data_IF_064366153767
#
_entry.id   IF_064366153767
#
_cell.length_a   1.000
_cell.length_b   1.000
_cell.length_c   1.000
_cell.angle_alpha   90.00
_cell.angle_beta   90.00
_cell.angle_gamma   90.00
#
_symmetry.space_group_name_H-M   'P 1'
#
loop_
_entity.id
_entity.type
_entity.pdbx_description
1 polymer ?
#
# COMPACT_ATOMS: atom_id res chain seq x y z
N UNK A 1 -33.76 37.98 -26.79
CA UNK A 1 -34.67 36.26 -25.61
C UNK A 1 -33.69 35.59 -25.38
N UNK A 2 -33.36 35.29 -23.76
CA UNK A 2 -32.36 34.39 -23.57
C UNK A 2 -31.27 34.49 -23.83
N UNK A 3 -30.41 34.68 -23.28
CA UNK A 3 -29.49 34.61 -22.17
C UNK A 3 -28.93 33.21 -22.11
N UNK A 4 -27.49 33.42 -22.18
CA UNK A 4 -26.22 33.05 -21.16
C UNK A 4 -26.82 31.72 -20.33
N UNK A 5 -26.26 30.67 -20.22
CA UNK A 5 -25.70 30.30 -18.79
C UNK A 5 -25.56 28.68 -19.46
N UNK A 6 -23.96 28.20 -19.65
CA UNK A 6 -23.83 26.66 -19.24
C UNK A 6 -22.05 27.05 -19.59
N UNK A 7 -21.50 27.68 -18.15
CA UNK A 7 -19.96 27.58 -18.27
C UNK A 7 -19.96 27.78 -16.57
N UNK A 8 -19.98 26.28 -15.87
CA UNK A 8 -19.98 26.14 -14.78
C UNK A 8 -20.05 24.30 -14.40
N UNK A 9 -19.43 23.63 -14.26
CA UNK A 9 -18.91 22.22 -13.71
C UNK A 9 -17.03 21.60 -14.38
N UNK A 10 -16.30 22.46 -13.65
CA UNK A 10 -15.05 21.97 -13.77
C UNK A 10 -13.81 22.90 -12.22
N UNK A 11 -14.64 23.29 -11.14
CA UNK A 11 -14.21 23.67 -10.17
C UNK A 11 -14.16 22.32 -9.07
N UNK A 12 -15.03 21.73 -9.12
CA UNK A 12 -14.79 20.46 -8.00
C UNK A 12 -13.84 19.32 -7.59
N UNK A 13 -13.32 18.90 -8.48
CA UNK A 13 -12.07 17.81 -8.85
C UNK A 13 -10.96 18.18 -8.04
N UNK A 14 -10.68 19.38 -7.67
CA UNK A 14 -9.34 20.11 -7.45
C UNK A 14 -9.22 20.36 -6.03
N UNK A 15 -10.62 20.70 -5.03
CA UNK A 15 -10.75 21.01 -4.00
C UNK A 15 -10.51 19.37 -3.30
N UNK A 16 -11.16 18.69 -3.71
CA UNK A 16 -11.49 17.18 -2.92
C UNK A 16 -9.73 16.35 -2.85
N UNK A 17 -8.98 16.88 -3.67
CA UNK A 17 -8.11 16.19 -4.05
C UNK A 17 -6.60 17.07 -2.38
N UNK A 18 -7.21 18.20 -2.55
CA UNK A 18 -6.12 19.20 -1.99
C UNK A 18 -6.82 18.69 -0.33
N UNK A 19 -8.09 18.84 -0.30
CA UNK A 19 -8.62 18.64 1.56
C UNK A 19 -8.06 17.09 1.98
N UNK A 20 -7.77 16.02 1.22
CA UNK A 20 -7.73 14.62 1.51
C UNK A 20 -6.16 14.41 1.47
N UNK A 21 -5.26 15.35 1.05
CA UNK A 21 -4.14 15.39 1.21
C UNK A 21 -3.91 16.17 2.76
N UNK A 22 -4.13 17.27 2.75
CA UNK A 22 -4.02 17.99 3.84
C UNK A 22 -4.73 17.08 5.08
N UNK A 23 -5.38 16.41 4.85
CA UNK A 23 -5.92 15.48 6.84
C UNK A 23 -5.39 14.38 6.76
N UNK A 24 -4.55 13.81 5.69
CA UNK A 24 -4.14 12.36 6.15
C UNK A 24 -2.48 13.05 6.60
N UNK A 25 -1.78 14.81 6.12
CA UNK A 25 -0.84 15.11 6.93
C UNK A 25 -1.43 15.41 8.27
N UNK A 26 -2.35 16.03 8.58
CA UNK A 26 -2.29 16.38 10.11
C UNK A 26 -2.94 15.30 10.64
N UNK A 27 -3.16 13.78 10.31
CA UNK A 27 -3.71 12.32 10.74
C UNK A 27 -1.81 11.75 11.08
N UNK A 28 -0.94 12.09 10.23
CA UNK A 28 0.18 11.20 10.26
C UNK A 28 0.77 11.83 11.26
N UNK A 29 0.98 13.64 11.07
CA UNK A 29 1.82 14.44 12.01
C UNK A 29 1.13 13.53 13.88
N UNK A 30 -0.33 13.54 13.91
CA UNK A 30 -0.20 12.64 15.26
C UNK A 30 0.53 11.60 15.30
N UNK A 31 0.98 10.96 14.49
CA UNK A 31 1.55 9.73 14.76
C UNK A 31 3.30 9.85 15.04
N UNK A 32 3.46 10.56 14.57
CA UNK A 32 5.39 11.15 14.13
C UNK A 32 5.73 11.12 15.69
N UNK A 33 6.43 10.59 16.17
CA UNK A 33 7.45 10.18 17.39
C UNK A 33 8.44 11.45 17.09
N UNK A 34 9.07 12.34 17.69
CA UNK A 34 10.67 12.80 17.79
C UNK A 34 11.39 11.79 17.64
N UNK A 35 12.45 12.76 16.61
CA UNK A 35 13.67 11.70 16.19
C UNK A 35 14.74 11.95 17.28
N UNK A 36 15.31 10.49 16.94
CA UNK A 36 16.06 10.02 17.87
C UNK A 36 15.15 9.95 19.59
N UNK A 37 13.80 9.84 19.96
CA UNK A 37 13.13 9.55 21.19
C UNK A 37 12.92 7.98 21.15
N UNK A 38 12.99 7.29 20.12
CA UNK A 38 13.20 5.38 20.32
C UNK A 38 14.96 5.13 20.24
N UNK A 39 15.10 4.04 20.75
CA UNK A 39 16.37 4.16 20.74
C UNK A 39 16.58 2.39 19.62
N UNK A 40 17.94 2.20 18.82
CA UNK A 40 17.90 1.99 17.77
C UNK A 40 17.82 0.00 18.06
N UNK A 41 17.91 -0.40 19.54
CA UNK A 41 17.12 -1.48 19.86
C UNK A 41 15.71 -1.95 19.85
N UNK A 42 15.18 -0.77 20.26
CA UNK A 42 13.41 -0.56 19.91
C UNK A 42 13.33 -0.42 18.43
N UNK A 43 14.03 0.27 18.01
CA UNK A 43 13.82 0.49 16.50
C UNK A 43 14.03 -1.25 15.28
N UNK A 44 14.99 -1.78 15.81
CA UNK A 44 15.12 -2.94 15.21
C UNK A 44 13.79 -4.03 15.60
N UNK A 45 13.28 -3.90 17.08
CA UNK A 45 12.10 -4.86 17.16
C UNK A 45 10.90 -3.94 16.55
N UNK A 46 11.04 -3.01 16.36
CA UNK A 46 9.61 -2.71 15.38
C UNK A 46 9.88 -2.83 13.83
N UNK A 47 11.18 -2.97 13.01
CA UNK A 47 11.72 -3.24 12.17
C UNK A 47 10.72 -5.24 11.72
N UNK A 48 11.38 -6.23 12.95
CA UNK A 48 10.94 -7.07 12.67
C UNK A 48 9.65 -7.31 12.32
N UNK A 49 8.61 -6.62 13.36
CA UNK A 49 7.40 -6.43 13.03
C UNK A 49 6.66 -5.88 11.69
N UNK A 50 7.07 -5.05 11.22
CA UNK A 50 7.14 -4.02 9.81
C UNK A 50 7.49 -5.45 8.73
N UNK A 51 8.24 -5.97 8.87
CA UNK A 51 9.52 -7.46 7.98
C UNK A 51 8.12 -8.19 8.27
N UNK A 52 7.60 -8.60 8.82
CA UNK A 52 6.51 -9.66 8.86
C UNK A 52 5.16 -8.85 8.48
N UNK A 53 4.78 -7.68 8.54
CA UNK A 53 3.70 -7.51 7.47
C UNK A 53 4.39 -7.04 5.93
N UNK A 54 5.09 -6.79 5.37
CA UNK A 54 5.38 -6.34 4.24
C UNK A 54 6.01 -7.38 3.68
N UNK A 55 6.39 -8.59 4.09
CA UNK A 55 6.93 -10.32 3.66
C UNK A 55 5.16 -11.06 3.57
N UNK A 56 4.32 -10.38 4.46
CA UNK A 56 3.03 -11.10 4.07
C UNK A 56 2.53 -11.22 2.62
N UNK A 57 1.75 -12.34 1.92
CA UNK A 57 1.12 -12.00 0.79
C UNK A 57 0.37 -11.16 1.03
N UNK A 58 -0.14 -10.69 1.37
CA UNK A 58 -1.13 -9.20 0.86
C UNK A 58 -0.29 -8.01 0.57
N UNK A 59 0.85 -7.94 0.96
CA UNK A 59 1.58 -6.68 0.60
C UNK A 59 2.65 -7.08 -0.57
N UNK A 60 3.63 -8.49 0.05
CA UNK A 60 5.04 -8.89 -1.11
C UNK A 60 3.99 -9.24 -2.30
N UNK A 61 2.94 -10.13 -2.56
CA UNK A 61 2.30 -10.41 -3.83
C UNK A 61 1.81 -9.14 -5.00
N UNK A 62 1.89 -7.63 -4.42
CA UNK A 62 1.66 -6.78 -5.43
C UNK A 62 2.63 -5.90 -6.03
N UNK A 63 3.74 -6.91 -4.82
CA UNK A 63 5.28 -5.52 -5.02
C UNK A 63 6.34 -6.92 -6.13
N UNK A 64 6.01 -7.21 -7.51
CA UNK A 64 6.68 -8.12 -8.29
C UNK A 64 7.47 -7.07 -8.89
N UNK A 65 8.73 -7.77 -9.66
CA UNK A 65 9.29 -7.36 -11.11
C UNK A 65 9.26 -6.59 -11.61
N UNK A 66 9.88 -6.11 -12.71
CA UNK A 66 9.97 -5.44 -14.01
C UNK A 66 9.31 -6.61 -15.30
N UNK A 67 8.76 -7.78 -14.72
CA UNK A 67 8.37 -8.88 -15.60
C UNK A 67 6.83 -8.52 -15.30
N UNK A 68 6.37 -7.84 -14.27
CA UNK A 68 4.94 -7.19 -14.13
C UNK A 68 3.97 -8.33 -14.31
N UNK A 69 4.36 -9.76 -13.70
CA UNK A 69 3.51 -10.55 -13.39
C UNK A 69 3.19 -10.95 -12.03
N UNK A 70 1.89 -10.79 -11.20
CA UNK A 70 1.11 -10.62 -10.45
C UNK A 70 1.35 -12.18 -9.67
N UNK A 71 1.22 -11.90 -8.71
CA UNK A 71 1.47 -13.02 -7.83
C UNK A 71 0.45 -13.13 -6.88
N UNK A 72 -0.38 -13.97 -6.68
CA UNK A 72 -1.15 -14.61 -5.47
C UNK A 72 -1.17 -15.73 -4.89
N UNK A 73 -1.89 -15.49 -3.47
CA UNK A 73 -1.91 -16.46 -2.69
C UNK A 73 -3.48 -16.84 -2.86
N UNK A 74 -4.52 -18.06 -3.42
CA UNK A 74 -5.77 -18.27 -3.30
C UNK A 74 -6.22 -18.59 -1.33
N UNK A 75 -7.41 -18.50 -1.44
CA UNK A 75 -8.09 -18.59 -0.19
C UNK A 75 -8.29 -20.03 0.43
N UNK A 76 -7.32 -19.98 1.57
CA UNK A 76 -7.33 -21.41 2.28
C UNK A 76 -6.08 -21.75 2.16
N UNK A 77 -5.24 -21.25 1.36
CA UNK A 77 -3.62 -21.50 1.17
C UNK A 77 -3.00 -20.46 1.39
N UNK A 78 -1.76 -21.19 1.71
CA UNK A 78 -0.01 -20.20 2.49
C UNK A 78 0.64 -20.45 1.33
N UNK A 79 0.67 -21.13 -0.14
CA UNK A 79 1.79 -20.91 -0.55
C UNK A 79 1.25 -19.64 -2.07
N UNK A 80 2.32 -18.78 -2.12
CA UNK A 80 1.99 -17.92 -3.34
C UNK A 80 2.54 -18.60 -4.76
N UNK A 81 1.35 -18.17 -5.65
CA UNK A 81 1.95 -18.73 -6.96
C UNK A 81 1.67 -17.18 -8.23
N UNK A 82 1.53 -17.87 -9.37
CA UNK A 82 1.69 -16.54 -10.77
C UNK A 82 0.05 -16.48 -10.44
N UNK A 83 -0.43 -15.25 -10.41
CA UNK A 83 -2.17 -15.37 -10.60
C UNK A 83 -2.50 -16.06 -11.64
N UNK A 84 -3.76 -16.90 -11.47
CA UNK A 84 -4.25 -17.87 -11.62
C UNK A 84 -4.64 -17.79 -13.60
N UNK A 85 -5.13 -16.35 -13.42
CA UNK A 85 -5.55 -16.04 -15.01
C UNK A 85 -4.81 -15.91 -15.62
N UNK A 86 -3.37 -16.09 -15.30
CA UNK A 86 -2.42 -15.81 -16.34
C UNK A 86 -2.60 -14.12 -17.22
N UNK A 87 -2.46 -13.50 -16.15
CA UNK A 87 -2.75 -11.93 -16.59
C UNK A 87 -1.30 -11.05 -16.17
N UNK A 88 -1.18 -9.98 -16.93
CA UNK A 88 0.21 -9.27 -16.80
C UNK A 88 -0.27 -7.68 -16.36
N UNK A 89 1.13 -6.97 -15.50
CA UNK A 89 0.49 -5.51 -15.31
C UNK A 89 0.98 -4.86 -16.60
N UNK A 90 2.03 -4.88 -17.45
CA UNK A 90 2.59 -4.40 -18.25
C UNK A 90 3.44 -3.32 -17.80
N UNK A 91 3.73 -2.21 -18.63
CA UNK A 91 4.42 -0.55 -17.90
C UNK A 91 3.59 -0.36 -17.37
N UNK A 92 2.24 0.05 -17.58
CA UNK A 92 0.87 0.38 -16.57
C UNK A 92 1.20 0.23 -15.43
N UNK A 93 1.74 -1.22 -14.97
CA UNK A 93 0.94 -1.51 -13.99
C UNK A 93 -0.88 -2.01 -13.66
N UNK A 94 -1.47 -1.51 -14.65
CA UNK A 94 -3.18 -1.44 -14.78
C UNK A 94 -2.97 -2.68 -15.03
N UNK A 95 -2.53 -3.73 -15.47
CA UNK A 95 -3.02 -4.61 -16.94
C UNK A 95 -2.52 -4.45 -18.17
N UNK A 96 -2.26 -5.46 -18.83
CA UNK A 96 -1.33 -5.51 -20.40
C UNK A 96 -2.57 -5.12 -21.02
N UNK A 97 -2.37 -4.68 -22.74
CA UNK A 97 -2.98 -4.56 -23.82
C UNK A 97 -4.95 -4.33 -23.72
N UNK A 98 -5.44 -5.27 -23.32
CA UNK A 98 -6.88 -5.60 -23.73
C UNK A 98 -7.64 -5.87 -22.46
N UNK A 99 -6.81 -6.34 -21.88
CA UNK A 99 -7.16 -6.18 -20.44
C UNK A 99 -6.67 -6.16 -19.27
N UNK A 100 -7.33 -4.76 -18.84
CA UNK A 100 -7.05 -4.54 -17.65
C UNK A 100 -7.63 -5.09 -16.42
N UNK A 101 -6.79 -4.50 -15.10
CA UNK A 101 -7.29 -5.35 -13.95
C UNK A 101 -8.79 -4.98 -12.83
N UNK A 102 -9.15 -3.53 -13.50
CA UNK A 102 -10.65 -3.23 -13.36
C UNK A 102 -11.01 -4.03 -14.21
N UNK A 103 -11.60 -4.98 -14.99
CA UNK A 103 -12.28 -6.08 -15.60
C UNK A 103 -12.94 -7.02 -14.23
N UNK A 104 -11.79 -7.10 -13.41
CA UNK A 104 -12.48 -7.75 -12.52
C UNK A 104 -12.09 -7.57 -11.10
N UNK A 105 -11.37 -6.41 -10.99
CA UNK A 105 -10.65 -6.02 -9.79
C UNK A 105 -11.90 -3.92 -9.35
N UNK A 106 -12.73 -4.21 -8.70
CA UNK A 106 -13.59 -3.01 -8.65
C UNK A 106 -13.11 -1.99 -8.15
N UNK A 107 -13.12 -0.69 -8.22
CA UNK A 107 -12.52 0.31 -6.95
C UNK A 107 -13.99 0.32 -6.36
N UNK A 108 -14.22 0.12 -5.18
CA UNK A 108 -14.90 0.58 -4.23
C UNK A 108 -14.47 0.00 -2.80
N UNK A 109 -15.53 0.74 -1.58
CA UNK A 109 -15.35 1.11 -0.69
C UNK A 109 -16.02 -0.36 0.22
N UNK A 110 -17.22 -1.04 -0.60
CA UNK A 110 -17.49 -2.36 0.03
C UNK A 110 -16.49 -3.39 0.49
N UNK A 111 -17.14 -3.61 1.74
CA UNK A 111 -16.06 -5.19 2.23
C UNK A 111 -15.79 -6.14 1.00
N UNK A 112 -14.71 -6.68 1.27
CA UNK A 112 -13.94 -7.87 0.34
C UNK A 112 -15.32 -9.24 0.78
N UNK A 113 -15.92 -9.49 -0.17
CA UNK A 113 -16.47 -10.69 -0.28
C UNK A 113 -15.77 -12.22 -0.20
N UNK A 114 -16.68 -12.80 1.09
CA UNK A 114 -15.78 -14.48 0.42
C UNK A 114 -15.01 -14.38 -0.89
N UNK A 115 -13.86 -15.36 -0.99
CA UNK A 115 -13.30 -16.06 -1.99
C UNK A 115 -14.48 -17.17 -2.57
N UNK A 116 -14.22 -17.24 -3.71
CA UNK A 116 -13.53 -17.10 -4.74
C UNK A 116 -13.45 -15.65 -5.71
N UNK A 117 -13.99 -14.32 -4.96
CA UNK A 117 -14.16 -13.32 -5.66
C UNK A 117 -13.25 -12.22 -5.42
N UNK A 118 -12.76 -11.71 -6.83
CA UNK A 118 -11.62 -10.69 -6.80
C UNK A 118 -11.59 -9.67 -5.52
N UNK A 119 -10.27 -9.48 -5.02
CA UNK A 119 -10.65 -8.20 -3.77
C UNK A 119 -10.73 -6.67 -4.89
N UNK A 120 -11.11 -6.16 -3.82
CA UNK A 120 -11.93 -4.42 -3.82
C UNK A 120 -10.53 -3.35 -3.65
N UNK A 121 -10.71 -2.07 -3.92
CA UNK A 121 -9.60 -1.54 -3.04
C UNK A 121 -10.94 0.30 -3.49
N UNK A 122 -10.83 1.20 -2.46
CA UNK A 122 -10.97 2.50 -2.80
C UNK A 122 -10.40 3.32 -3.60
N UNK A 123 -9.43 2.87 -4.16
CA UNK A 123 -8.48 3.33 -5.44
C UNK A 123 -8.43 2.24 -6.15
N UNK A 124 -8.15 2.76 -7.91
CA UNK A 124 -7.55 2.32 -9.08
C UNK A 124 -6.72 1.08 -8.87
N UNK A 125 -7.61 -0.25 -9.24
CA UNK A 125 -6.58 -1.57 -8.92
C UNK A 125 -5.20 -1.78 -9.69
N UNK A 126 -3.99 -1.48 -9.45
CA UNK A 126 -2.45 -1.21 -9.94
C UNK A 126 -1.43 -2.43 -8.85
N UNK A 127 -0.86 -2.69 -9.94
CA UNK A 127 0.97 -3.37 -9.26
C UNK A 127 1.45 -2.31 -8.30
N UNK A 128 2.07 -2.25 -7.76
CA UNK A 128 3.32 -1.45 -6.93
C UNK A 128 4.38 -1.18 -7.88
N UNK A 129 5.07 -0.16 -8.13
CA UNK A 129 5.69 0.25 -8.68
C UNK A 129 6.86 -0.82 -8.81
N UNK A 130 7.80 -0.88 -10.14
CA UNK A 130 8.68 -1.85 -9.86
C UNK A 130 10.05 -1.27 -9.04
N UNK A 131 10.40 -0.16 -8.66
CA UNK A 131 10.93 0.14 -8.16
C UNK A 131 10.83 -0.65 -6.28
N UNK A 132 9.96 -0.73 -6.19
CA UNK A 132 9.00 -1.24 -4.95
C UNK A 132 8.85 -2.90 -4.52
N UNK A 133 10.42 -3.43 -5.69
CA UNK A 133 10.00 -5.03 -5.34
C UNK A 133 10.01 -5.67 -4.25
N UNK A 134 9.38 -6.69 -3.49
CA UNK A 134 9.48 -7.19 -2.42
C UNK A 134 9.00 -8.48 -2.40
N UNK A 135 8.48 -9.20 -3.97
CA UNK A 135 8.28 -10.27 -3.29
C UNK A 135 9.15 -10.83 -4.13
N UNK A 136 9.85 -11.95 -2.84
CA UNK A 136 11.29 -12.83 -2.96
C UNK A 136 12.50 -12.21 -2.55
N UNK A 137 12.25 -11.41 -1.86
CA UNK A 137 13.00 -10.20 -1.41
C UNK A 137 13.39 -10.32 0.31
N UNK A 138 14.41 -10.44 0.69
CA UNK A 138 15.02 -10.30 2.64
C UNK A 138 14.19 -9.27 2.73
N UNK A 139 14.10 -9.27 4.13
CA UNK A 139 13.85 -8.24 4.81
C UNK A 139 15.41 -7.23 5.10
N UNK A 140 15.91 -7.63 4.96
CA UNK A 140 16.89 -6.66 5.25
C UNK A 140 17.10 -6.08 3.72
N UNK A 141 16.84 -6.37 2.38
CA UNK A 141 16.73 -6.23 0.94
C UNK A 141 15.32 -4.83 1.42
N UNK A 142 14.47 -5.43 1.71
CA UNK A 142 12.94 -4.32 1.82
C UNK A 142 13.61 -3.12 2.92
N UNK A 143 13.95 -3.11 3.79
CA UNK A 143 14.67 -2.23 5.09
C UNK A 143 15.28 -1.33 4.37
N UNK A 144 16.39 -1.86 3.45
CA UNK A 144 17.41 -0.98 2.88
C UNK A 144 16.87 -0.02 1.49
N UNK A 145 15.69 -0.61 1.27
CA UNK A 145 15.29 -0.05 -0.06
C UNK A 145 13.92 0.84 0.19
N UNK A 146 12.98 0.42 1.99
CA UNK A 146 12.21 1.62 2.35
C UNK A 146 13.06 3.13 2.88
N UNK A 147 14.37 2.76 3.44
CA UNK A 147 15.02 4.06 3.52
C UNK A 147 15.48 4.37 2.77
N UNK A 148 15.76 4.08 1.34
CA UNK A 148 16.12 4.79 0.52
C UNK A 148 15.04 5.88 -0.14
N UNK A 149 15.11 7.31 -0.40
CA UNK A 149 14.31 8.19 -0.85
C UNK A 149 14.04 7.77 -2.65
N UNK A 150 15.26 7.51 -3.32
CA UNK A 150 15.43 7.18 -4.36
C UNK A 150 14.45 5.91 -5.04
N UNK A 151 14.40 4.92 -4.01
CA UNK A 151 13.51 3.60 -4.14
C UNK A 151 12.04 3.07 -3.52
N UNK A 152 11.63 4.34 -2.60
CA UNK A 152 10.31 4.81 -2.22
C UNK A 152 9.59 5.32 -2.57
N UNK A 153 9.68 6.35 -3.36
CA UNK A 153 9.19 7.52 -4.17
C UNK A 153 9.21 9.11 -3.71
N UNK A 154 10.68 8.83 -3.09
CA UNK A 154 11.10 10.07 -2.38
C UNK A 154 10.70 10.57 -1.05
N UNK A 155 10.19 9.56 -0.23
CA UNK A 155 9.78 9.30 1.10
C UNK A 155 10.49 9.29 2.30
N UNK A 156 10.71 10.23 3.34
CA UNK A 156 11.42 9.73 4.63
C UNK A 156 10.50 9.25 6.01
N UNK A 157 11.07 9.08 6.67
CA UNK A 157 9.97 8.28 7.60
C UNK A 157 8.83 9.13 7.67
N UNK A 158 8.50 10.36 7.95
CA UNK A 158 7.16 10.96 7.58
C UNK A 158 6.21 10.67 7.04
N UNK A 159 6.95 11.11 5.92
CA UNK A 159 6.61 10.89 4.30
C UNK A 159 5.83 9.18 4.57
N UNK A 160 6.42 8.32 5.01
CA UNK A 160 5.88 6.82 5.07
C UNK A 160 4.56 6.77 5.76
N UNK A 161 4.60 7.66 6.95
CA UNK A 161 3.48 7.66 7.84
C UNK A 161 2.12 8.52 6.60
N UNK A 162 2.49 9.53 6.17
CA UNK A 162 1.19 10.26 6.13
C UNK A 162 1.25 9.34 4.14
N UNK A 163 1.96 8.72 3.79
CA UNK A 163 1.58 7.88 2.79
C UNK A 163 0.67 6.38 3.26
N UNK A 164 0.64 5.84 4.66
CA UNK A 164 -0.14 5.03 5.20
C UNK A 164 -1.27 5.72 5.18
N UNK A 165 -1.36 7.06 6.16
CA UNK A 165 -2.45 7.38 6.51
C UNK A 165 -3.43 8.11 5.29
N UNK A 166 -2.52 8.68 4.19
CA UNK A 166 -3.53 8.35 2.84
C UNK A 166 -4.32 7.98 2.09
N UNK A 167 -3.42 6.53 1.85
CA UNK A 167 -4.20 5.30 1.42
C UNK A 167 -5.04 4.74 2.33
N UNK A 168 -5.13 4.74 3.77
CA UNK A 168 -6.06 4.33 4.43
C UNK A 168 -7.65 5.58 4.11
N UNK A 169 -7.27 6.98 4.20
CA UNK A 169 -8.25 8.05 3.58
C UNK A 169 -8.81 7.18 2.65
N UNK A 170 -8.46 6.44 1.43
CA UNK A 170 -9.18 6.38 0.53
C UNK A 170 -9.80 4.56 0.19
N UNK A 171 -9.38 4.12 1.38
CA UNK A 171 -9.83 2.79 1.84
C UNK A 171 -8.94 1.28 0.71
N UNK A 172 -8.02 1.97 0.33
CA UNK A 172 -6.69 1.81 -0.42
C UNK A 172 -6.30 1.00 -0.27
N UNK A 173 -5.02 -0.11 -0.78
CA UNK A 173 -4.16 -1.21 -0.90
C UNK A 173 -4.08 -1.64 0.83
N UNK A 174 -3.09 -0.75 1.24
CA UNK A 174 -3.27 -0.79 2.64
C UNK A 174 -4.02 -1.00 3.74
N UNK A 175 -4.88 -0.71 4.08
CA UNK A 175 -5.92 -0.97 5.60
C UNK A 175 -6.69 -2.43 4.77
N UNK A 176 -6.68 -2.73 3.81
CA UNK A 176 -7.72 -3.60 2.90
C UNK A 176 -6.36 -4.66 3.40
N UNK A 177 -5.54 -4.91 3.85
CA UNK A 177 -4.56 -5.83 3.98
C UNK A 177 -4.95 -6.16 5.11
N UNK A 178 -5.28 -6.09 6.06
CA UNK A 178 -6.64 -6.29 7.22
C UNK A 178 -7.84 -6.83 7.21
N UNK A 179 -8.58 -6.14 6.04
CA UNK A 179 -9.67 -6.36 6.14
C UNK A 179 -10.03 -7.82 4.59
N UNK A 180 -9.14 -8.63 4.05
CA UNK A 180 -9.05 -8.96 2.83
C UNK A 180 -10.28 -10.03 2.11
N UNK A 181 -11.15 -9.82 3.01
CA UNK A 181 -12.82 -11.01 2.94
C UNK A 181 -12.36 -12.71 3.38
N UNK A 182 -13.16 -13.12 3.73
CA UNK A 182 -13.21 -14.25 4.05
C UNK A 182 -12.31 -15.50 3.22
N UNK A 183 -11.62 -16.52 4.00
CA UNK A 183 -11.05 -17.08 3.70
C UNK A 183 -9.05 -16.76 2.85
N UNK A 184 -9.27 -15.71 3.11
CA UNK A 184 -7.71 -14.70 2.76
C UNK A 184 -6.88 -14.83 4.65
N UNK A 185 -5.75 -15.22 4.79
CA UNK A 185 -4.97 -14.23 5.81
C UNK A 185 -4.78 -13.06 6.13
N UNK A 186 -4.66 -12.53 7.39
CA UNK A 186 -4.47 -11.09 7.26
C UNK A 186 -2.81 -11.06 7.90
N UNK A 187 -2.13 -9.84 7.29
CA UNK A 187 -0.70 -9.24 8.11
C UNK A 187 -1.07 -9.60 9.85
N UNK A 188 0.08 -9.68 10.49
CA UNK A 188 0.19 -9.62 11.77
C UNK A 188 -0.21 -8.39 12.46
N UNK A 189 -0.96 -8.54 13.62
CA UNK A 189 -1.31 -7.24 14.21
C UNK A 189 -2.51 -6.48 13.53
N UNK A 190 -2.19 -5.34 13.81
CA UNK A 190 -3.87 -4.31 12.89
C UNK A 190 -3.10 -3.08 12.16
N UNK A 191 -3.85 -2.42 11.25
CA UNK A 191 -3.33 -1.45 10.25
C UNK A 191 -2.45 -0.33 11.30
N UNK A 192 -3.29 -0.59 12.22
CA UNK A 192 -2.53 0.50 13.31
C UNK A 192 -1.53 0.66 14.26
N UNK A 193 -1.44 -0.57 14.47
CA UNK A 193 -0.19 -1.72 14.92
C UNK A 193 1.38 -1.26 13.80
N UNK A 194 0.88 -1.47 12.66
CA UNK A 194 1.72 -1.26 12.31
C UNK A 194 2.18 0.35 11.60
N UNK A 195 1.37 1.37 11.72
CA UNK A 195 1.18 2.39 11.61
C UNK A 195 2.54 3.24 12.84
N UNK A 196 2.17 2.65 14.27
CA UNK A 196 2.93 2.65 15.24
C UNK A 196 4.15 1.95 15.23
N UNK A 197 4.60 0.90 14.20
CA UNK A 197 5.51 0.17 14.48
C UNK A 197 6.64 0.94 13.37
N UNK A 198 6.03 1.91 12.30
CA UNK A 198 6.63 2.33 11.30
C UNK A 198 6.92 3.58 12.17
N UNK A 199 5.95 4.33 12.75
CA UNK A 199 6.82 5.81 14.16
C UNK A 199 7.62 5.64 14.75
N UNK A 200 7.85 4.06 15.22
CA UNK A 200 8.87 4.05 16.21
C UNK A 200 10.13 3.23 15.39
N UNK A 201 10.48 2.97 14.14
CA UNK A 201 11.00 2.72 13.41
C UNK A 201 11.79 3.73 13.12
N UNK A 202 10.86 4.61 12.74
CA UNK A 202 11.13 5.94 11.74
C UNK A 202 12.24 6.97 13.05
N UNK A 203 11.52 7.59 14.26
CA UNK A 203 12.09 7.96 15.20
C UNK A 203 13.27 7.37 15.82
N UNK A 204 14.00 6.06 15.78
CA UNK A 204 15.06 5.47 15.55
C UNK A 204 15.88 6.09 14.91
N UNK A 205 15.53 6.13 13.64
CA UNK A 205 16.25 6.89 12.40
C UNK A 205 16.80 5.60 11.31
N UNK A 206 15.98 4.78 11.33
CA UNK A 206 15.13 3.74 10.41
C UNK A 206 16.29 2.51 10.57
N UNK A 207 16.73 1.82 11.14
CA UNK A 207 17.87 1.32 11.17
C UNK A 207 17.08 -0.33 10.84
N UNK A 208 17.93 -1.12 10.22
CA UNK A 208 18.59 -1.97 9.31
C UNK A 208 18.93 -3.10 9.91
N UNK A 209 18.88 -4.86 9.96
CA UNK A 209 19.09 -5.76 10.32
C UNK A 209 20.21 -5.96 9.68
N UNK A 210 21.30 -6.44 9.89
CA UNK A 210 22.62 -6.79 9.05
C UNK A 210 22.04 -7.77 7.92
#
# INVERSE_FOLDING_TARGET
MKRYLMMLALAASATAVLTGLVAAKDEANKDVLPAGSVSRAEGLEAWKRIEAVVTHPRCANCHVDAKAIPIWTPAGESRPRVHGMNIHGGDSRIGAEKLTCSTCHMTSTQANEPAPSPPRAGIDWQLAPVEFIWFGKSGAEICAQLRDPKRNGGRDAVGLLEHLRHDASLNGFIPRGWAPGQGRTTPPGTFEDHVKDMAMWGAAGQPCPE
#
